data_IF_793159553190
#
_entry.id   IF_793159553190
#
_cell.length_a   1.000
_cell.length_b   1.000
_cell.length_c   1.000
_cell.angle_alpha   90.00
_cell.angle_beta   90.00
_cell.angle_gamma   90.00
#
_symmetry.space_group_name_H-M   'P 1'
#
loop_
_entity.id
_entity.type
_entity.pdbx_description
1 polymer ?
#
# COMPACT_ATOMS: atom_id res chain seq x y z
N UNK A 1 1.95 5.30 6.42
CA UNK A 1 2.74 5.69 5.21
C UNK A 1 2.76 7.70 6.27
N UNK A 2 4.55 7.90 6.29
CA UNK A 2 3.98 9.57 6.24
C UNK A 2 3.37 10.02 5.37
N UNK A 3 2.48 11.42 5.64
CA UNK A 3 1.63 11.82 4.72
C UNK A 3 2.58 13.06 3.54
N UNK A 4 3.71 13.31 4.18
CA UNK A 4 4.19 14.19 3.85
C UNK A 4 5.34 13.73 2.76
N UNK A 5 5.55 12.46 3.23
CA UNK A 5 6.47 11.16 2.32
C UNK A 5 5.79 11.23 0.95
N UNK A 6 4.51 10.16 1.31
CA UNK A 6 3.82 10.19 0.25
C UNK A 6 3.36 11.27 -0.99
N UNK A 7 2.94 12.43 -0.11
CA UNK A 7 3.22 13.66 -0.61
C UNK A 7 3.83 13.77 -2.02
N UNK A 8 5.02 14.36 -1.37
CA UNK A 8 6.40 14.33 -2.33
C UNK A 8 6.84 13.09 -3.38
N UNK A 9 6.67 12.23 -3.07
CA UNK A 9 6.64 11.05 -3.99
C UNK A 9 5.63 10.89 -5.04
N UNK A 10 4.51 11.11 -4.96
CA UNK A 10 3.09 11.25 -5.69
C UNK A 10 3.76 12.91 -6.70
N UNK A 11 3.57 14.04 -6.09
CA UNK A 11 4.21 15.19 -6.63
C UNK A 11 4.88 15.14 -7.40
N UNK A 12 6.24 14.78 -7.42
CA UNK A 12 7.67 14.00 -8.36
C UNK A 12 6.82 13.08 -9.09
N UNK A 13 6.40 12.05 -8.88
CA UNK A 13 6.11 10.80 -10.03
C UNK A 13 4.68 11.59 -10.83
N UNK A 14 4.07 12.20 -10.63
CA UNK A 14 2.84 12.78 -11.93
C UNK A 14 2.90 14.35 -11.81
N UNK A 15 4.32 15.05 -11.82
CA UNK A 15 4.33 16.60 -11.97
C UNK A 15 3.29 17.19 -11.74
N UNK A 16 2.74 17.33 -10.40
CA UNK A 16 1.87 17.97 -10.25
C UNK A 16 1.92 18.13 -8.54
N UNK A 17 1.14 19.75 -7.97
CA UNK A 17 1.28 19.38 -6.66
C UNK A 17 -0.65 19.45 -5.93
N UNK A 18 -0.16 18.51 -5.22
CA UNK A 18 -1.53 17.82 -4.31
C UNK A 18 -1.18 18.70 -2.36
N UNK A 19 -1.84 18.30 -1.97
CA UNK A 19 -2.26 18.54 -0.34
C UNK A 19 -3.28 17.34 -0.24
N UNK A 20 -2.54 16.26 0.83
CA UNK A 20 -3.05 15.32 0.90
C UNK A 20 -3.81 15.96 2.19
N UNK A 21 -3.44 16.49 3.27
CA UNK A 21 -3.89 16.79 4.22
C UNK A 21 -5.54 17.65 4.28
N UNK A 22 -5.18 18.51 3.27
CA UNK A 22 -6.39 19.77 2.83
C UNK A 22 -6.70 19.82 1.53
N UNK A 23 -6.94 18.69 0.71
CA UNK A 23 -7.02 18.42 -0.75
C UNK A 23 -8.37 19.47 -1.06
N UNK A 24 -7.93 20.69 -2.17
CA UNK A 24 -8.93 21.19 -2.97
C UNK A 24 -10.14 20.45 -3.77
N UNK A 25 -9.20 19.24 -4.28
CA UNK A 25 -10.38 18.19 -4.85
C UNK A 25 -9.63 16.95 -4.17
N UNK A 26 -10.55 16.08 -3.23
CA UNK A 26 -10.75 15.18 -2.50
C UNK A 26 -10.44 13.89 -3.10
N UNK A 27 -11.10 13.65 -4.45
CA UNK A 27 -11.36 12.83 -5.51
C UNK A 27 -10.13 12.58 -6.17
N UNK A 28 -9.76 13.33 -6.73
CA UNK A 28 -8.37 13.41 -7.21
C UNK A 28 -7.21 13.23 -6.69
N UNK A 29 -7.09 13.73 -5.46
CA UNK A 29 -5.70 13.32 -5.00
C UNK A 29 -5.92 11.56 -4.64
N UNK A 30 -7.31 11.16 -4.07
CA UNK A 30 -7.62 9.55 -3.65
C UNK A 30 -7.41 9.04 -4.80
N UNK A 31 -7.07 9.68 -6.18
CA UNK A 31 -7.19 8.40 -6.91
C UNK A 31 -5.18 8.63 -7.38
N UNK A 32 -4.69 9.76 -7.27
CA UNK A 32 -3.53 9.79 -7.36
C UNK A 32 -2.97 8.32 -6.37
N UNK A 33 -3.38 8.80 -5.19
CA UNK A 33 -2.92 7.81 -3.91
C UNK A 33 -3.23 6.19 -4.62
N UNK A 34 -4.37 5.91 -4.82
CA UNK A 34 -4.71 4.71 -5.41
C UNK A 34 -3.96 4.21 -6.67
N UNK A 35 -3.71 5.10 -7.55
CA UNK A 35 -2.94 4.09 -8.70
C UNK A 35 -1.35 4.69 -8.21
N UNK A 36 -0.75 5.04 -7.19
CA UNK A 36 0.38 5.25 -6.68
C UNK A 36 0.52 4.16 -6.06
N UNK A 37 -0.56 3.26 -4.99
CA UNK A 37 -0.18 2.36 -4.65
C UNK A 37 -0.41 1.44 -5.07
N UNK A 38 -1.26 0.83 -6.04
CA UNK A 38 -1.36 -0.30 -6.96
C UNK A 38 -0.22 -0.60 -7.66
N UNK A 39 0.46 0.62 -8.07
CA UNK A 39 2.10 0.19 -8.79
C UNK A 39 3.14 -0.10 -7.96
N UNK A 40 3.21 0.16 -6.86
CA UNK A 40 3.89 -0.32 -5.86
C UNK A 40 3.73 -1.05 -4.67
N UNK A 41 2.55 -1.86 -5.01
CA UNK A 41 1.73 -2.98 -4.23
C UNK A 41 0.91 -3.81 -4.88
N UNK A 42 1.39 -4.94 -4.95
CA UNK A 42 0.98 -6.27 -5.21
C UNK A 42 0.68 -7.42 -4.63
N UNK A 43 -0.61 -8.12 -4.75
CA UNK A 43 -0.73 -9.42 -3.86
C UNK A 43 -1.19 -10.11 -4.64
N UNK A 44 -0.88 -11.63 -3.93
CA UNK A 44 -1.59 -12.49 -5.06
C UNK A 44 -1.68 -13.89 -3.64
N UNK A 45 -3.36 -14.17 -3.72
CA UNK A 45 -3.47 -14.78 -2.91
C UNK A 45 -3.66 -16.49 -3.33
N UNK A 46 -2.70 -17.64 -2.64
CA UNK A 46 -2.75 -18.98 -3.27
C UNK A 46 -2.47 -19.13 -4.62
N UNK A 47 -1.43 -18.01 -4.87
CA UNK A 47 -1.03 -18.19 -6.44
C UNK A 47 -1.86 -17.50 -7.52
N UNK A 48 -3.09 -16.76 -6.92
CA UNK A 48 -3.71 -16.25 -7.34
C UNK A 48 -3.67 -14.04 -7.74
N UNK A 49 -3.43 -13.25 -8.61
CA UNK A 49 -3.06 -12.40 -8.27
C UNK A 49 -4.96 -11.51 -7.62
N UNK A 50 -4.89 -10.30 -6.79
CA UNK A 50 -6.02 -9.87 -6.35
C UNK A 50 -6.04 -8.68 -7.14
N UNK A 51 -7.05 -8.21 -7.29
CA UNK A 51 -7.45 -6.36 -7.49
C UNK A 51 -7.76 -5.77 -6.35
N UNK A 52 -6.88 -5.36 -6.02
CA UNK A 52 -7.25 -3.62 -4.59
C UNK A 52 -8.04 -2.75 -5.44
N UNK A 53 -9.30 -2.81 -4.35
CA UNK A 53 -10.28 -1.88 -4.26
C UNK A 53 -10.24 -0.62 -3.84
N UNK A 54 -10.04 0.67 -4.09
CA UNK A 54 -9.34 1.54 -3.24
C UNK A 54 -10.96 2.07 -2.60
N UNK A 55 -10.96 2.31 -1.11
CA UNK A 55 -12.05 2.40 -0.23
C UNK A 55 -12.25 4.32 -0.16
N UNK A 56 -10.83 4.42 0.44
CA UNK A 56 -10.45 5.59 0.27
C UNK A 56 -9.27 6.10 1.45
N UNK A 57 -8.76 7.08 1.75
CA UNK A 57 -7.68 7.37 2.92
C UNK A 57 -8.54 8.40 3.94
N UNK A 58 -7.26 8.56 4.73
CA UNK A 58 -7.53 9.73 5.97
C UNK A 58 -6.19 9.98 6.32
N UNK A 59 -5.75 11.24 6.83
CA UNK A 59 -4.48 11.54 7.59
C UNK A 59 -4.53 11.73 8.88
N UNK A 60 -4.38 10.71 9.53
CA UNK A 60 -4.28 10.82 11.32
C UNK A 60 -3.08 11.26 12.31
N UNK A 61 -2.88 12.12 12.16
CA UNK A 61 -1.61 12.86 12.97
C UNK A 61 -0.47 12.90 11.80
N UNK A 62 0.54 12.58 11.77
CA UNK A 62 1.16 12.42 10.32
C UNK A 62 1.08 11.22 9.52
N UNK A 63 0.13 10.51 10.07
CA UNK A 63 0.05 9.06 8.83
C UNK A 63 -1.29 9.33 8.00
N UNK A 64 -0.61 8.89 6.72
CA UNK A 64 -1.38 8.62 5.25
C UNK A 64 -1.96 7.51 6.00
N UNK A 65 -3.48 7.08 6.34
CA UNK A 65 -4.03 5.85 6.08
C UNK A 65 -4.40 5.56 4.61
N UNK A 66 -4.48 4.27 3.94
CA UNK A 66 -5.17 3.94 2.67
C UNK A 66 -5.45 2.69 2.90
N UNK A 67 -6.86 2.77 2.59
CA UNK A 67 -7.80 1.47 2.80
C UNK A 67 -8.18 0.99 1.09
N UNK A 68 -7.89 -0.39 1.11
CA UNK A 68 -8.21 -1.45 0.33
C UNK A 68 -8.92 -2.69 0.57
N UNK A 69 -10.03 -2.88 -0.42
CA UNK A 69 -11.09 -3.99 -0.67
C UNK A 69 -10.42 -5.01 -1.38
N UNK A 70 -10.12 -6.65 -1.33
CA UNK A 70 -10.29 -7.01 -2.31
C UNK A 70 -11.95 -8.27 -2.04
N UNK A 71 -12.33 -8.48 -3.48
CA UNK A 71 -13.56 -8.92 -3.58
C UNK A 71 -13.56 -10.45 -4.23
N UNK A 72 -14.13 -11.45 -4.01
CA UNK A 72 -14.00 -12.37 -4.72
C UNK A 72 -13.31 -13.66 -3.75
N UNK A 73 -12.88 -13.50 -2.41
CA UNK A 73 -12.12 -14.41 -2.14
C UNK A 73 -12.92 -15.50 -1.35
N UNK A 74 -12.76 -16.30 -1.53
CA UNK A 74 -13.50 -16.97 -0.90
C UNK A 74 -12.67 -18.46 -0.17
N UNK A 75 -13.11 -18.62 1.14
CA UNK A 75 -12.57 -19.24 2.13
C UNK A 75 -11.12 -18.87 2.83
N UNK A 76 -10.21 -19.10 3.14
CA UNK A 76 -8.80 -18.33 3.85
C UNK A 76 -7.99 -19.20 3.22
N UNK A 77 -7.08 -18.03 2.74
CA UNK A 77 -5.72 -18.19 1.67
C UNK A 77 -4.69 -18.71 2.50
N UNK A 78 -3.96 -19.68 2.52
CA UNK A 78 -3.07 -20.31 2.58
C UNK A 78 -1.58 -20.10 2.61
N UNK A 79 -1.13 -19.31 1.38
CA UNK A 79 -0.34 -18.71 0.94
C UNK A 79 -0.54 -16.99 0.43
N UNK A 80 0.12 -16.03 0.57
CA UNK A 80 0.22 -14.60 0.49
C UNK A 80 1.76 -14.57 -0.48
N UNK A 81 2.02 -14.09 -1.71
CA UNK A 81 2.82 -13.30 -2.07
C UNK A 81 2.64 -12.11 -2.02
N UNK A 82 3.54 -10.79 -1.45
CA UNK A 82 3.26 -9.45 -2.09
C UNK A 82 4.90 -8.88 -2.22
N UNK A 83 4.46 -7.67 -2.97
CA UNK A 83 5.21 -6.89 -3.76
C UNK A 83 5.17 -6.17 -3.18
N UNK A 84 5.94 -4.73 -2.56
CA UNK A 84 5.83 -3.92 -1.61
C UNK A 84 6.97 -3.36 -2.01
N UNK A 85 7.45 -2.04 -2.80
CA UNK A 85 7.98 -0.90 -2.97
C UNK A 85 7.61 0.56 -2.81
N UNK A 86 6.86 0.80 -1.87
CA UNK A 86 5.94 1.86 -1.06
C UNK A 86 7.20 2.52 -0.63
N UNK A 87 7.46 4.13 -1.05
CA UNK A 87 8.11 4.91 -1.30
C UNK A 87 9.94 4.69 -0.98
N UNK A 88 10.02 3.45 -1.44
CA UNK A 88 11.57 3.29 -2.22
C UNK A 88 12.63 4.09 -2.81
N UNK A 89 11.96 4.61 -3.84
CA UNK A 89 12.70 5.35 -5.32
C UNK A 89 13.29 6.65 -4.18
N UNK A 90 12.17 7.34 -3.10
CA UNK A 90 12.91 7.91 -2.37
C UNK A 90 13.41 8.15 -1.29
N UNK A 91 12.88 7.19 -0.56
CA UNK A 91 14.10 7.23 0.73
C UNK A 91 14.67 5.47 0.48
N UNK A 92 15.98 5.53 0.37
CA UNK A 92 16.97 4.55 0.57
C UNK A 92 16.67 3.52 1.65
N UNK A 93 16.55 3.79 2.70
CA UNK A 93 16.39 3.55 3.89
C UNK A 93 14.97 3.04 3.90
N UNK A 94 14.28 3.29 3.48
CA UNK A 94 13.12 2.86 4.16
C UNK A 94 12.87 1.26 4.62
N UNK A 95 11.86 0.85 4.85
CA UNK A 95 11.44 -0.67 5.44
C UNK A 95 9.78 -0.66 5.62
N UNK A 96 9.27 -1.78 4.68
CA UNK A 96 8.08 -1.74 4.58
C UNK A 96 7.31 -3.11 5.76
N UNK A 97 7.45 -2.62 7.03
CA UNK A 97 6.09 -3.95 7.65
C UNK A 97 4.98 -4.16 7.30
N UNK A 98 4.72 -5.43 7.17
CA UNK A 98 3.89 -6.28 6.80
C UNK A 98 3.04 -7.67 8.09
N UNK A 99 2.04 -6.91 8.29
CA UNK A 99 1.05 -7.86 9.03
C UNK A 99 -0.10 -8.41 8.71
N UNK A 100 -0.40 -10.02 8.68
CA UNK A 100 -1.42 -10.28 7.98
C UNK A 100 -2.06 -11.00 8.00
N UNK A 101 -2.88 -10.93 8.84
CA UNK A 101 -4.21 -11.43 9.54
C UNK A 101 -5.10 -13.00 8.86
N UNK A 102 -5.02 -14.19 9.13
CA UNK A 102 -6.19 -14.91 8.68
C UNK A 102 -6.63 -15.71 9.80
N UNK A 103 -7.97 -15.87 9.88
CA UNK A 103 -8.68 -16.47 11.16
C UNK A 103 -9.02 -16.13 12.21
N UNK A 104 -7.76 -15.16 12.84
CA UNK A 104 -7.32 -15.21 14.04
C UNK A 104 -5.91 -15.27 14.57
N UNK A 105 -5.16 -16.32 13.14
CA UNK A 105 -3.87 -16.12 13.03
C UNK A 105 -2.99 -15.06 12.44
N UNK A 106 -1.81 -13.86 13.23
CA UNK A 106 -1.34 -13.00 12.40
C UNK A 106 0.19 -13.54 12.29
N UNK A 107 0.41 -13.56 11.26
CA UNK A 107 2.11 -12.86 11.38
C UNK A 107 2.54 -12.04 10.30
N UNK A 108 3.57 -11.87 10.77
CA UNK A 108 4.64 -10.53 10.46
C UNK A 108 5.92 -10.77 9.65
N UNK A 109 6.29 -9.87 8.43
CA UNK A 109 7.33 -9.89 7.65
C UNK A 109 7.51 -8.63 7.57
N UNK A 110 9.09 -8.30 7.27
CA UNK A 110 8.79 -6.64 6.85
C UNK A 110 9.94 -6.85 5.26
N UNK A 111 10.47 -5.99 4.93
CA UNK A 111 11.39 -5.71 3.13
C UNK A 111 11.97 -4.24 3.68
N UNK A 112 12.85 -5.03 3.02
CA UNK A 112 14.53 -3.71 3.35
C UNK A 112 14.36 -3.06 2.15
N UNK A 113 14.75 -1.88 2.03
CA UNK A 113 15.03 -1.56 0.46
C UNK A 113 16.45 -2.12 -0.02
N UNK A 114 16.29 -2.82 -0.70
CA UNK A 114 15.69 -3.23 -2.51
C UNK A 114 14.92 -4.59 -1.88
N UNK A 115 15.06 -5.43 -1.23
CA UNK A 115 13.93 -6.67 -1.10
C UNK A 115 12.57 -6.27 -0.87
N UNK A 116 11.70 -6.49 -2.49
CA UNK A 116 10.77 -6.12 -2.54
C UNK A 116 9.19 -7.38 -2.21
N UNK A 117 10.18 -8.31 -2.31
CA UNK A 117 9.15 -9.58 -2.65
C UNK A 117 8.97 -10.32 -1.35
N UNK A 118 7.82 -10.52 -0.71
CA UNK A 118 7.67 -11.52 0.70
C UNK A 118 6.21 -12.62 0.04
N UNK A 119 7.16 -14.25 0.83
CA UNK A 119 6.12 -14.66 0.62
C UNK A 119 5.42 -15.38 1.79
N UNK A 120 4.46 -15.44 2.61
CA UNK A 120 4.10 -15.67 3.99
C UNK A 120 2.79 -16.53 3.92
N UNK A 121 3.02 -18.06 4.58
CA UNK A 121 2.30 -19.02 4.52
C UNK A 121 1.63 -19.30 6.13
N UNK A 122 0.37 -19.56 5.42
CA UNK A 122 -0.46 -19.69 6.94
C UNK A 122 -0.70 -20.92 7.05
#
# INVERSE_FOLDING_TARGET
>A
MFYDDLEHTIEKQYHTQIDIVHPKDKAKVGQLINDYIKKHLTIKADGKPVVLNFIGYEVQEDAAWSYFEVKGITGKPKKFEVHDDLLYTEHPEQINMMHIAVGGERKSTKLDNPDSDAVVLF
#
